data_IF_455665813914
#
_entry.id   IF_455665813914
#
_cell.length_a   1.000
_cell.length_b   1.000
_cell.length_c   1.000
_cell.angle_alpha   90.00
_cell.angle_beta   90.00
_cell.angle_gamma   90.00
#
_symmetry.space_group_name_H-M   'P 1'
#
loop_
_entity.id
_entity.type
_entity.pdbx_description
1 polymer ?
#
# COMPACT_ATOMS: atom_id res chain seq x y z
N UNK A 1 37.13 6.04 1.81
CA UNK A 1 35.31 5.46 2.62
C UNK A 1 34.85 6.67 2.12
N UNK A 2 34.19 7.64 2.43
CA UNK A 2 32.95 8.16 1.62
C UNK A 2 33.07 8.50 0.32
N UNK A 3 33.52 7.75 -0.49
CA UNK A 3 33.62 8.00 -2.15
C UNK A 3 32.47 6.35 -2.27
N UNK A 4 33.04 5.31 -1.73
CA UNK A 4 32.43 3.83 -1.81
C UNK A 4 30.76 4.50 -1.66
N UNK A 5 30.64 5.38 -0.40
CA UNK A 5 29.00 5.12 -0.16
C UNK A 5 28.36 5.99 -1.47
N UNK A 6 29.27 7.44 -1.91
CA UNK A 6 28.40 8.09 -2.57
C UNK A 6 28.06 7.60 -4.15
N UNK A 7 28.96 6.46 -4.46
CA UNK A 7 28.67 5.61 -5.71
C UNK A 7 27.73 4.30 -5.38
N UNK A 8 27.87 3.86 -4.13
CA UNK A 8 26.41 3.01 -3.50
C UNK A 8 25.35 3.86 -3.52
N UNK A 9 25.04 5.12 -3.27
CA UNK A 9 23.85 5.97 -3.51
C UNK A 9 23.31 5.58 -4.65
N UNK A 10 23.90 5.64 -5.86
CA UNK A 10 23.08 5.43 -7.51
C UNK A 10 22.70 4.30 -7.90
N UNK A 11 23.15 3.26 -7.61
CA UNK A 11 23.47 1.90 -7.79
C UNK A 11 22.39 1.20 -6.91
N UNK A 12 22.46 1.65 -5.69
CA UNK A 12 20.59 1.32 -4.91
C UNK A 12 19.46 2.07 -5.32
N UNK A 13 19.58 3.15 -5.66
CA UNK A 13 18.72 4.03 -6.39
C UNK A 13 18.07 3.35 -7.60
N UNK A 14 18.70 3.12 -8.47
CA UNK A 14 18.55 2.03 -9.48
C UNK A 14 18.26 0.93 -9.35
N UNK A 15 18.96 0.46 -8.96
CA UNK A 15 18.06 -1.12 -8.42
C UNK A 15 17.16 -0.70 -7.91
N UNK A 16 16.92 0.22 -6.89
CA UNK A 16 15.14 0.23 -6.23
C UNK A 16 13.82 0.40 -7.35
N UNK A 17 14.57 0.71 -9.00
CA UNK A 17 13.49 1.33 -9.25
C UNK A 17 13.21 0.20 -10.37
N UNK A 18 14.12 -0.50 -10.76
CA UNK A 18 13.95 -2.24 -11.55
C UNK A 18 13.27 -3.27 -11.03
N UNK A 19 13.08 -3.16 -9.68
CA UNK A 19 12.86 -4.37 -8.77
C UNK A 19 11.15 -4.21 -9.03
N UNK A 20 10.33 -5.36 -9.48
CA UNK A 20 9.09 -5.40 -9.84
C UNK A 20 8.32 -5.85 -8.68
N UNK A 21 8.95 -6.56 -7.44
CA UNK A 21 8.52 -6.58 -5.96
C UNK A 21 8.46 -5.61 -5.34
N UNK A 22 7.65 -4.70 -5.33
CA UNK A 22 7.03 -3.43 -4.25
C UNK A 22 7.86 -3.78 -3.09
N UNK A 23 7.71 -5.08 -2.38
CA UNK A 23 8.06 -5.34 -0.91
C UNK A 23 9.97 -5.54 -0.92
N UNK A 24 9.99 -5.84 -2.27
CA UNK A 24 12.02 -5.93 -2.17
C UNK A 24 12.30 -4.99 -2.33
N UNK A 25 11.84 -4.13 -3.13
CA UNK A 25 11.93 -2.22 -3.67
C UNK A 25 12.15 -1.69 -2.56
N UNK A 26 11.37 -1.63 -1.44
CA UNK A 26 11.31 -0.82 -0.37
C UNK A 26 12.11 -1.44 0.65
N UNK A 27 12.42 -2.49 0.48
CA UNK A 27 13.56 -2.67 1.42
C UNK A 27 15.21 -2.39 1.07
N UNK A 28 15.49 -2.27 -0.16
CA UNK A 28 16.44 -1.70 -1.57
C UNK A 28 16.48 -0.13 -0.71
N UNK A 29 14.99 0.52 -0.67
CA UNK A 29 15.16 2.27 -0.43
C UNK A 29 15.27 2.33 1.31
N UNK A 30 15.14 1.36 1.77
CA UNK A 30 15.34 1.46 3.53
C UNK A 30 17.14 1.31 3.74
N UNK A 31 17.52 0.29 2.44
CA UNK A 31 19.23 0.29 2.74
C UNK A 31 19.75 1.65 2.14
N UNK A 32 18.77 1.89 0.69
CA UNK A 32 19.38 3.74 0.25
C UNK A 32 19.68 4.38 1.84
N UNK A 33 18.03 4.62 2.24
CA UNK A 33 18.08 5.37 3.72
C UNK A 33 19.00 5.22 4.70
N UNK A 34 19.42 4.00 4.88
CA UNK A 34 20.62 3.67 5.65
C UNK A 34 22.74 4.34 5.18
N UNK A 35 22.65 3.98 3.89
CA UNK A 35 23.87 4.74 3.37
C UNK A 35 23.70 5.92 3.62
N UNK A 36 22.50 6.82 3.24
CA UNK A 36 22.29 8.05 3.32
C UNK A 36 22.68 8.58 4.72
N UNK A 37 22.24 8.22 5.47
CA UNK A 37 22.26 8.44 7.28
C UNK A 37 23.77 8.15 7.71
N UNK A 38 24.63 7.50 6.97
CA UNK A 38 26.22 7.31 7.57
C UNK A 38 26.58 7.89 6.80
N UNK A 39 26.41 8.54 5.64
CA UNK A 39 27.79 9.81 4.98
C UNK A 39 27.17 10.83 5.41
N UNK A 40 25.50 11.55 6.10
CA UNK A 40 25.58 12.35 6.95
C UNK A 40 26.50 12.51 8.05
N UNK A 41 26.72 11.61 8.90
CA UNK A 41 27.96 11.06 10.05
C UNK A 41 28.92 11.27 9.58
N UNK A 42 29.29 11.08 8.46
CA UNK A 42 30.72 11.31 7.88
C UNK A 42 30.87 12.61 7.54
N UNK A 43 29.45 13.62 7.25
CA UNK A 43 29.81 14.98 6.62
C UNK A 43 29.76 15.55 8.44
N UNK A 44 30.26 15.23 9.37
CA UNK A 44 29.94 16.47 10.98
C UNK A 44 28.55 16.73 10.74
N UNK A 45 27.35 15.82 9.96
CA UNK A 45 26.21 16.68 10.53
C UNK A 45 25.09 15.17 11.02
N UNK A 46 25.37 15.02 12.35
CA UNK A 46 25.11 14.07 13.28
C UNK A 46 23.66 13.94 13.61
N UNK A 47 23.39 15.24 13.50
CA UNK A 47 21.43 15.38 14.24
C UNK A 47 21.13 15.18 12.54
N UNK A 48 21.09 15.56 11.22
CA UNK A 48 20.61 14.81 10.58
C UNK A 48 20.76 13.53 10.05
N UNK A 49 21.91 12.92 10.40
CA UNK A 49 22.00 11.89 10.41
C UNK A 49 21.08 10.77 10.96
N UNK A 50 20.55 11.27 11.98
CA UNK A 50 19.76 10.30 12.90
C UNK A 50 18.08 10.34 12.75
N UNK A 51 18.02 11.92 11.75
CA UNK A 51 16.61 12.22 11.49
C UNK A 51 16.72 11.24 10.55
N UNK A 52 17.55 11.40 9.46
CA UNK A 52 17.22 10.35 8.20
C UNK A 52 17.15 8.71 8.32
N UNK A 53 18.22 8.46 9.70
CA UNK A 53 17.95 6.83 10.27
C UNK A 53 16.42 6.95 10.27
N UNK A 54 15.63 7.53 11.37
CA UNK A 54 14.35 7.41 12.03
C UNK A 54 13.17 7.55 10.81
N UNK A 55 13.61 8.18 9.72
CA UNK A 55 12.65 8.84 8.95
C UNK A 55 12.46 8.23 7.84
N UNK A 56 13.52 8.29 7.25
CA UNK A 56 14.15 7.34 5.82
C UNK A 56 14.08 5.33 6.28
N UNK A 57 15.05 4.89 6.67
CA UNK A 57 15.03 3.30 7.30
C UNK A 57 13.79 3.10 8.29
N UNK A 58 13.20 4.10 8.92
CA UNK A 58 12.17 3.49 10.30
C UNK A 58 10.82 3.29 9.80
N UNK A 59 10.38 4.80 9.56
CA UNK A 59 8.99 5.59 9.19
C UNK A 59 8.52 5.12 7.84
N UNK A 60 9.01 5.38 6.69
CA UNK A 60 9.22 5.82 5.31
C UNK A 60 8.98 4.31 4.87
N UNK A 61 9.58 3.42 5.53
CA UNK A 61 9.53 1.75 5.15
C UNK A 61 8.27 1.28 5.92
N UNK A 62 8.30 1.38 7.74
CA UNK A 62 6.68 1.43 7.85
C UNK A 62 5.60 1.58 7.23
N UNK A 63 5.52 2.55 6.21
CA UNK A 63 4.27 3.31 5.78
C UNK A 63 4.52 2.57 4.69
N UNK A 64 5.60 2.78 3.87
CA UNK A 64 5.43 1.49 2.75
C UNK A 64 4.96 0.25 2.88
N UNK A 65 5.52 -0.60 4.01
CA UNK A 65 4.66 -1.80 4.48
C UNK A 65 3.44 -2.23 4.39
N UNK A 66 2.80 -0.97 4.92
CA UNK A 66 1.17 -0.88 5.79
C UNK A 66 1.03 0.00 3.81
N UNK A 67 1.31 0.20 3.32
CA UNK A 67 0.97 0.91 2.15
C UNK A 67 0.75 -0.11 0.98
N UNK A 68 1.36 -1.28 0.49
CA UNK A 68 1.51 -2.42 0.18
C UNK A 68 0.71 -3.21 1.12
N UNK A 69 0.47 -3.60 2.05
CA UNK A 69 -0.54 -4.71 2.56
C UNK A 69 -1.94 -4.23 2.49
N UNK A 70 -2.07 -2.84 1.97
CA UNK A 70 -3.64 -2.59 1.65
C UNK A 70 -3.97 -3.01 0.77
N UNK A 71 -4.33 -4.19 0.19
CA UNK A 71 -4.97 -4.38 -1.03
C UNK A 71 -5.99 -3.82 -1.52
N UNK A 72 -6.43 -3.58 -2.58
CA UNK A 72 -7.34 -2.77 -3.09
C UNK A 72 -8.59 -3.48 -3.01
N UNK A 73 -9.37 -2.30 -2.84
CA UNK A 73 -11.03 -2.30 -2.16
C UNK A 73 -11.79 -3.19 -3.24
N UNK A 74 -12.94 -4.13 -3.38
CA UNK A 74 -13.82 -4.62 -4.03
C UNK A 74 -15.38 -3.69 -4.23
N UNK A 75 -15.44 -3.19 -5.14
CA UNK A 75 -16.86 -2.29 -4.76
C UNK A 75 -17.93 -3.56 -5.46
N UNK A 76 -18.80 -3.51 -4.77
CA UNK A 76 -19.94 -3.86 -5.40
C UNK A 76 -20.93 -3.17 -5.56
N UNK A 77 -21.64 -2.70 -6.56
CA UNK A 77 -22.84 -1.97 -6.96
C UNK A 77 -23.72 -2.45 -7.40
N UNK A 78 -24.42 -1.83 -6.20
CA UNK A 78 -25.82 -2.39 -6.10
C UNK A 78 -27.42 -1.77 -6.55
N UNK A 79 -28.05 -2.33 -7.08
CA UNK A 79 -29.71 -1.40 -7.50
C UNK A 79 -30.71 -1.55 -6.07
N UNK A 80 -31.04 -0.69 -6.25
CA UNK A 80 -32.19 -0.22 -5.14
C UNK A 80 -33.69 -1.46 -6.06
N UNK A 81 -33.93 -2.35 -5.68
CA UNK A 81 -34.69 -3.61 -6.13
C UNK A 81 -34.11 -4.52 -6.95
N UNK A 82 -32.93 -5.34 -6.50
CA UNK A 82 -32.11 -6.04 -7.21
C UNK A 82 -33.38 -7.60 -6.44
N UNK A 83 -33.30 -8.31 -7.24
CA UNK A 83 -34.16 -9.44 -6.30
C UNK A 83 -32.68 -10.57 -6.22
N UNK A 84 -31.89 -10.19 -5.72
CA UNK A 84 -30.63 -11.33 -5.61
C UNK A 84 -29.95 -10.38 -4.00
N UNK A 85 -30.12 -9.23 -4.31
CA UNK A 85 -29.91 -8.55 -2.87
C UNK A 85 -30.89 -8.00 -1.99
N UNK A 86 -30.93 -7.96 -0.55
CA UNK A 86 -31.59 -7.93 0.10
C UNK A 86 -30.83 -7.26 1.64
N UNK A 87 -31.95 -7.06 2.45
CA UNK A 87 -31.40 -6.62 4.42
C UNK A 87 -31.95 -7.85 5.00
N UNK A 88 -31.05 -8.66 5.79
CA UNK A 88 -31.38 -9.19 6.98
C UNK A 88 -32.93 -8.73 7.82
N UNK A 89 -33.58 -8.90 8.37
CA UNK A 89 -34.30 -8.52 9.43
C UNK A 89 -33.50 -7.95 10.12
N UNK A 90 -31.41 -8.16 10.42
CA UNK A 90 -30.97 -7.26 11.43
C UNK A 90 -30.03 -6.28 10.37
N UNK A 91 -30.47 -5.75 9.29
CA UNK A 91 -30.05 -4.78 8.57
C UNK A 91 -29.25 -4.93 8.13
N UNK A 92 -28.06 -6.29 7.72
CA UNK A 92 -27.40 -6.35 7.32
C UNK A 92 -27.70 -6.89 5.79
N UNK A 93 -26.67 -6.25 4.92
CA UNK A 93 -26.60 -6.92 3.40
C UNK A 93 -26.33 -7.86 4.01
N UNK A 94 -27.67 -8.69 2.53
CA UNK A 94 -27.48 -10.53 2.51
C UNK A 94 -28.14 -11.05 1.15
N UNK A 95 -27.70 -11.80 0.33
CA UNK A 95 -27.97 -12.12 -0.51
C UNK A 95 -26.67 -12.97 -1.41
N UNK A 96 -27.27 -13.93 -2.65
CA UNK A 96 -26.55 -14.26 -3.29
C UNK A 96 -25.32 -14.11 -4.20
N UNK A 97 -25.57 -12.93 -4.63
CA UNK A 97 -24.03 -11.98 -5.22
C UNK A 97 -23.28 -11.36 -4.04
N UNK A 98 -24.21 -10.97 -2.97
CA UNK A 98 -23.12 -10.04 -1.69
C UNK A 98 -22.83 -11.28 -0.95
N UNK A 99 -23.12 -12.73 -1.29
CA UNK A 99 -22.12 -13.60 -0.37
C UNK A 99 -21.07 -14.23 -1.22
N UNK A 100 -21.27 -14.47 -2.91
CA UNK A 100 -19.95 -14.77 -3.22
C UNK A 100 -18.87 -13.33 -2.99
N UNK A 101 -19.54 -12.51 -3.23
CA UNK A 101 -18.50 -11.32 -3.56
C UNK A 101 -17.74 -11.14 -2.01
N UNK A 102 -18.35 -11.42 -1.20
CA UNK A 102 -17.79 -11.00 0.65
C UNK A 102 -16.72 -12.48 0.43
N UNK A 103 -16.98 -13.56 -0.03
CA UNK A 103 -16.53 -14.47 0.11
C UNK A 103 -15.11 -15.03 -1.18
N UNK A 104 -15.16 -13.59 -2.07
CA UNK A 104 -13.97 -13.57 -2.91
C UNK A 104 -13.12 -12.79 -2.39
N UNK A 105 -14.05 -11.41 -1.55
CA UNK A 105 -12.73 -10.23 -1.06
C UNK A 105 -12.24 -10.94 -0.11
N UNK A 106 -12.83 -11.92 1.58
CA UNK A 106 -12.12 -12.48 2.29
C UNK A 106 -11.16 -13.50 1.27
N UNK A 107 -11.22 -14.27 0.58
CA UNK A 107 -10.26 -15.39 -0.07
C UNK A 107 -9.13 -14.30 -0.72
N UNK A 108 -9.42 -13.12 -1.11
CA UNK A 108 -8.42 -12.10 -1.52
C UNK A 108 -7.76 -10.97 -0.68
N UNK A 109 -8.39 -11.44 0.86
CA UNK A 109 -7.80 -10.60 1.66
C UNK A 109 -8.10 -9.01 1.33
N UNK A 110 -8.90 -8.23 0.81
CA UNK A 110 -9.64 -7.14 0.02
C UNK A 110 -10.77 -7.26 1.24
N UNK A 111 -10.77 -5.60 1.22
CA UNK A 111 -12.37 -5.39 1.79
C UNK A 111 -13.32 -5.27 1.04
N UNK A 112 -15.07 -5.62 0.63
CA UNK A 112 -15.95 -5.32 0.06
C UNK A 112 -16.51 -4.06 0.22
N UNK A 113 -16.83 -3.21 -0.65
CA UNK A 113 -17.27 -1.69 -0.21
C UNK A 113 -18.70 -1.93 -1.21
N UNK A 114 -19.82 -2.07 -0.34
CA UNK A 114 -21.42 -1.89 -1.26
C UNK A 114 -21.46 -0.23 -1.30
N UNK A 115 -21.81 0.01 -2.76
CA UNK A 115 -22.39 1.06 -3.39
C UNK A 115 -23.72 1.07 -3.63
N UNK A 116 -24.66 1.76 -3.28
CA UNK A 116 -25.77 1.84 -3.65
C UNK A 116 -25.85 2.82 -5.17
N UNK A 117 -26.55 2.38 -5.61
CA UNK A 117 -26.35 3.50 -7.53
C UNK A 117 -27.49 3.49 -7.64
N UNK A 118 -28.25 4.94 -7.85
CA UNK A 118 -29.77 4.86 -7.96
C UNK A 118 -29.86 5.05 -9.72
N UNK A 119 -28.96 5.48 -10.76
CA UNK A 119 -28.76 5.36 -11.78
C UNK A 119 -27.58 4.76 -12.62
N UNK A 120 -27.74 4.30 -14.12
CA UNK A 120 -27.39 3.27 -14.86
C UNK A 120 -26.04 3.95 -15.05
N UNK A 121 -26.55 5.25 -14.86
CA UNK A 121 -25.11 6.39 -15.41
C UNK A 121 -24.09 6.57 -14.31
N UNK A 122 -24.44 6.35 -13.23
CA UNK A 122 -23.33 6.50 -12.18
C UNK A 122 -22.46 5.41 -11.64
N UNK A 123 -22.73 4.33 -12.85
CA UNK A 123 -22.08 2.63 -12.78
C UNK A 123 -20.89 2.96 -13.54
N UNK A 124 -20.34 3.69 -14.18
CA UNK A 124 -19.81 3.97 -15.03
C UNK A 124 -18.66 5.62 -14.95
N UNK A 125 -17.54 5.37 -14.12
CA UNK A 125 -16.97 6.88 -14.03
C UNK A 125 -16.29 7.20 -15.15
#
# INVERSE_FOLDING_TARGET
>A
MLIVFLIMLPVLALVALEIKNLLSAVIVLSAFSLVLSLIFYYLHAPDVAIAEAAIGSGFATVIFLIAIKKRGVLIMLTYPHSRFFYYDDKGRPAGFDYDILSLFARKLGIELEVRHVQDWQELIP
#
